data_IF_981098811917
#
_entry.id   IF_981098811917
#
_cell.length_a   1.000
_cell.length_b   1.000
_cell.length_c   1.000
_cell.angle_alpha   90.00
_cell.angle_beta   90.00
_cell.angle_gamma   90.00
#
_symmetry.space_group_name_H-M   'P 1'
#
loop_
_entity.id
_entity.type
_entity.pdbx_description
1 polymer ?
#
# COMPACT_ATOMS: atom_id res chain seq x y z
N UNK A 1 19.11 -18.65 -24.67
CA UNK A 1 19.02 -18.62 -23.26
C UNK A 1 17.86 -18.68 -22.69
N UNK A 2 17.16 -19.58 -21.39
CA UNK A 2 15.59 -19.45 -21.46
C UNK A 2 15.28 -17.77 -21.17
N UNK A 3 14.44 -17.33 -21.34
CA UNK A 3 13.82 -16.23 -20.68
C UNK A 3 12.79 -16.52 -19.66
N UNK A 4 12.70 -17.54 -19.19
CA UNK A 4 11.74 -17.61 -18.16
C UNK A 4 12.24 -17.49 -16.87
N UNK A 5 11.76 -15.90 -15.66
CA UNK A 5 12.07 -16.05 -15.07
C UNK A 5 10.98 -16.57 -14.04
N UNK A 6 10.99 -17.06 -12.92
CA UNK A 6 9.70 -17.31 -12.28
C UNK A 6 9.08 -15.59 -11.40
N UNK A 7 9.56 -14.44 -10.87
CA UNK A 7 9.21 -13.67 -11.16
C UNK A 7 9.30 -12.74 -11.96
N UNK A 8 8.52 -11.76 -12.32
CA UNK A 8 8.52 -10.72 -13.60
C UNK A 8 8.87 -9.27 -12.88
N UNK A 9 8.58 -9.09 -11.92
CA UNK A 9 8.38 -7.64 -11.36
C UNK A 9 9.13 -8.01 -9.48
N UNK A 10 10.40 -7.74 -9.78
CA UNK A 10 10.65 -7.89 -8.11
C UNK A 10 10.23 -7.04 -7.09
N UNK A 11 10.28 -7.22 -5.91
CA UNK A 11 9.62 -6.42 -4.68
C UNK A 11 10.58 -5.07 -4.12
N UNK A 12 10.53 -4.11 -4.44
CA UNK A 12 11.56 -3.04 -4.12
C UNK A 12 12.37 -2.70 -5.74
N UNK A 13 11.47 -3.15 -7.13
CA UNK A 13 12.34 -2.65 -7.69
C UNK A 13 11.30 -1.68 -8.51
N UNK A 14 11.54 -0.55 -9.32
CA UNK A 14 10.49 0.56 -9.93
C UNK A 14 11.58 0.58 -11.42
N UNK A 15 10.31 0.74 -12.28
CA UNK A 15 10.39 1.28 -13.67
C UNK A 15 10.62 2.52 -14.15
N UNK A 16 11.06 3.25 -15.06
CA UNK A 16 10.50 4.44 -15.71
C UNK A 16 9.16 3.91 -16.43
N UNK A 17 8.27 4.94 -16.34
CA UNK A 17 7.12 4.87 -16.71
C UNK A 17 7.06 5.90 -18.28
N UNK A 18 7.38 5.41 -19.22
CA UNK A 18 7.53 5.90 -20.38
C UNK A 18 5.89 6.84 -21.06
N UNK A 19 4.77 5.99 -20.33
CA UNK A 19 3.44 6.50 -21.05
C UNK A 19 3.16 7.76 -20.04
N UNK A 20 3.57 7.65 -18.53
CA UNK A 20 3.35 8.90 -18.26
C UNK A 20 4.34 9.64 -18.26
N UNK A 21 5.04 9.65 -18.64
CA UNK A 21 6.45 10.66 -19.24
C UNK A 21 7.19 10.62 -17.93
N UNK A 22 7.49 9.53 -16.53
CA UNK A 22 8.11 9.67 -15.49
C UNK A 22 8.98 8.84 -15.56
N UNK A 23 10.08 9.65 -15.07
CA UNK A 23 11.46 8.93 -14.97
C UNK A 23 11.73 8.01 -13.69
N UNK A 24 12.67 7.08 -13.72
CA UNK A 24 12.63 6.21 -12.44
C UNK A 24 12.79 6.63 -11.29
N UNK A 25 13.91 7.86 -11.00
CA UNK A 25 14.10 8.59 -9.92
C UNK A 25 13.20 8.82 -9.26
N UNK A 26 12.29 9.42 -9.81
CA UNK A 26 10.98 10.00 -9.83
C UNK A 26 9.72 9.11 -9.27
N UNK A 27 10.38 8.26 -10.26
CA UNK A 27 8.97 7.16 -9.58
C UNK A 27 9.23 6.56 -8.43
N UNK A 28 10.38 5.83 -8.08
CA UNK A 28 11.39 5.67 -7.03
C UNK A 28 10.56 6.25 -5.76
N UNK A 29 10.95 7.58 -5.80
CA UNK A 29 10.65 8.42 -4.52
C UNK A 29 9.02 8.40 -4.51
N UNK A 30 8.42 8.40 -5.41
CA UNK A 30 6.46 8.60 -5.22
C UNK A 30 6.43 7.36 -4.60
N UNK A 31 6.88 6.25 -5.16
CA UNK A 31 6.44 5.02 -4.72
C UNK A 31 6.81 4.34 -3.72
N UNK A 32 7.77 5.16 -2.89
CA UNK A 32 8.49 4.84 -1.30
C UNK A 32 7.74 5.46 -0.78
N UNK A 33 7.04 7.02 -0.85
CA UNK A 33 6.21 7.21 -0.03
C UNK A 33 4.94 6.64 -0.26
N UNK A 34 4.16 6.18 -1.15
CA UNK A 34 3.04 5.99 -0.86
C UNK A 34 2.66 4.33 -0.84
N UNK A 35 4.13 3.20 -0.44
CA UNK A 35 4.30 2.08 -0.15
C UNK A 35 4.41 2.30 1.41
N UNK A 36 4.68 3.53 1.89
CA UNK A 36 4.62 4.12 3.68
C UNK A 36 3.50 3.94 3.73
N UNK A 37 2.44 4.87 3.11
CA UNK A 37 1.34 5.48 3.72
C UNK A 37 0.41 3.99 3.27
N UNK A 38 0.57 3.49 2.47
CA UNK A 38 -0.30 2.20 1.77
C UNK A 38 -0.25 1.27 3.10
N UNK A 39 0.92 1.23 3.59
CA UNK A 39 1.20 0.17 4.75
C UNK A 39 0.02 0.71 6.07
N UNK A 40 0.90 2.11 6.44
CA UNK A 40 -0.07 2.55 7.62
C UNK A 40 -1.21 2.60 7.31
N UNK A 41 -1.84 3.16 6.06
CA UNK A 41 -3.16 2.65 5.95
C UNK A 41 -4.03 1.73 6.50
N UNK A 42 -3.69 0.58 5.42
CA UNK A 42 -3.84 -1.04 6.36
C UNK A 42 -3.77 -1.04 7.51
N UNK A 43 -2.38 -0.59 8.66
CA UNK A 43 -2.51 -1.06 9.44
C UNK A 43 -4.08 -0.22 10.82
N UNK A 44 -4.05 0.90 9.99
CA UNK A 44 -5.34 1.93 10.81
C UNK A 44 -6.39 1.57 10.51
N UNK A 45 -6.80 0.74 8.94
CA UNK A 45 -7.69 0.14 8.76
C UNK A 45 -8.19 -1.09 9.47
N UNK A 46 -7.50 -1.83 9.60
CA UNK A 46 -7.46 -3.22 10.40
C UNK A 46 -7.75 -2.49 12.06
N UNK A 47 -7.39 -1.56 12.69
CA UNK A 47 -7.12 -1.32 13.97
C UNK A 47 -8.76 -0.97 14.01
N UNK A 48 -9.20 -0.19 13.03
CA UNK A 48 -10.70 0.96 13.04
C UNK A 48 -11.46 -0.28 12.41
N UNK A 49 -11.52 -1.35 12.28
CA UNK A 49 -12.37 -2.70 12.21
C UNK A 49 -12.02 -3.35 13.41
N UNK A 50 -10.92 -3.68 14.37
CA UNK A 50 -11.00 -3.67 15.66
C UNK A 50 -11.33 -3.30 16.74
N UNK A 51 -11.70 -1.76 16.41
CA UNK A 51 -12.30 -0.65 17.25
C UNK A 51 -13.53 -1.29 16.83
N UNK A 52 -14.30 -1.08 15.66
CA UNK A 52 -15.61 -1.41 15.33
C UNK A 52 -16.23 -2.50 15.97
N UNK A 53 -15.89 -3.98 15.91
CA UNK A 53 -16.18 -4.79 16.35
C UNK A 53 -16.21 -5.07 18.06
N UNK A 54 -15.29 -4.22 18.33
CA UNK A 54 -15.13 -4.35 20.22
C UNK A 54 -15.57 -3.75 21.15
N UNK A 55 -15.93 -1.94 20.18
CA UNK A 55 -16.45 -0.48 21.19
C UNK A 55 -17.33 -1.22 21.50
N UNK A 56 -17.64 -0.66 23.23
CA UNK A 56 -18.94 -1.08 24.18
C UNK A 56 -19.21 0.71 24.82
N UNK A 57 -20.01 0.26 25.39
CA UNK A 57 -20.45 1.92 26.14
C UNK A 57 -22.07 2.14 25.48
N UNK A 58 -22.58 2.80 26.15
CA UNK A 58 -23.87 3.55 26.08
C UNK A 58 -24.63 3.91 24.46
N UNK A 59 -23.52 4.51 24.29
CA UNK A 59 -23.07 5.19 22.71
C UNK A 59 -22.40 4.10 21.54
N UNK A 60 -22.28 2.88 21.97
CA UNK A 60 -21.46 1.57 20.77
C UNK A 60 -22.04 1.62 20.04
N UNK A 61 -23.58 1.45 19.73
CA UNK A 61 -24.06 1.38 18.27
C UNK A 61 -24.29 2.19 17.60
N UNK A 62 -23.90 3.93 17.88
CA UNK A 62 -24.17 4.08 17.03
C UNK A 62 -22.58 4.89 16.04
N UNK A 63 -21.48 3.90 16.58
CA UNK A 63 -19.96 4.05 16.87
C UNK A 63 -19.81 2.94 15.77
N UNK A 64 -20.34 1.54 16.46
CA UNK A 64 -20.22 0.47 15.49
C UNK A 64 -20.50 0.85 13.78
#
# INVERSE_FOLDING_TARGET
MSTQKTVNQEFGTVEESAALRLEEEKAEQIIDALNTDLAAAYVLYHQLRKHHWNVEGAEHRDLH
#
